data_IF_959022300292
#
_entry.id   IF_959022300292
#
_cell.length_a   1.000
_cell.length_b   1.000
_cell.length_c   1.000
_cell.angle_alpha   90.00
_cell.angle_beta   90.00
_cell.angle_gamma   90.00
#
_symmetry.space_group_name_H-M   'P 1'
#
loop_
_entity.id
_entity.type
_entity.pdbx_description
1 polymer ?
#
# COMPACT_ATOMS: atom_id res chain seq x y z
N UNK A 1 2.05 14.14 -21.25
CA UNK A 1 3.22 14.14 -20.81
C UNK A 1 4.16 13.69 -21.64
N UNK A 2 5.37 13.57 -22.41
CA UNK A 2 6.40 13.02 -23.02
C UNK A 2 6.85 11.54 -22.06
N UNK A 3 7.12 10.67 -22.64
CA UNK A 3 8.24 9.69 -22.46
C UNK A 3 8.93 10.13 -21.34
N UNK A 4 9.63 10.73 -21.94
CA UNK A 4 10.94 11.44 -21.40
C UNK A 4 10.53 12.00 -20.12
N UNK A 5 9.36 13.13 -19.88
CA UNK A 5 8.83 13.61 -18.72
C UNK A 5 8.03 12.79 -17.80
N UNK A 6 7.94 11.65 -18.34
CA UNK A 6 7.32 10.69 -17.67
C UNK A 6 8.75 9.83 -16.76
N UNK A 7 9.56 9.25 -17.66
CA UNK A 7 10.78 8.89 -16.93
C UNK A 7 11.38 10.22 -15.86
N UNK A 8 11.85 10.80 -16.06
CA UNK A 8 12.10 12.27 -15.62
C UNK A 8 11.42 12.18 -14.33
N UNK A 9 10.14 12.51 -14.22
CA UNK A 9 9.29 12.59 -12.94
C UNK A 9 9.21 11.49 -12.38
N UNK A 10 9.09 9.81 -12.58
CA UNK A 10 9.47 9.00 -12.17
C UNK A 10 10.48 8.65 -11.16
N UNK A 11 11.90 9.06 -11.99
CA UNK A 11 12.70 8.98 -10.90
C UNK A 11 12.76 10.11 -9.80
N UNK A 12 12.38 11.04 -9.51
CA UNK A 12 11.84 11.54 -8.69
C UNK A 12 11.18 11.08 -7.45
N UNK A 13 10.95 9.87 -7.68
CA UNK A 13 10.38 8.88 -6.32
C UNK A 13 11.28 8.52 -5.66
N UNK A 14 12.27 8.34 -6.45
CA UNK A 14 13.93 7.91 -5.62
C UNK A 14 14.25 9.07 -4.38
N UNK A 15 13.98 10.09 -4.93
CA UNK A 15 14.14 11.45 -3.70
C UNK A 15 13.00 12.10 -2.90
N UNK A 16 11.64 10.93 -2.93
CA UNK A 16 10.90 11.68 -1.56
C UNK A 16 10.90 10.65 -1.29
N UNK A 17 11.41 10.67 0.41
CA UNK A 17 11.41 9.82 1.49
C UNK A 17 10.45 10.12 1.96
N UNK A 18 9.92 8.92 2.25
CA UNK A 18 8.60 8.09 3.49
C UNK A 18 8.90 8.66 5.02
N UNK A 19 7.86 9.26 5.85
CA UNK A 19 7.88 9.33 7.16
C UNK A 19 8.81 10.26 7.26
N UNK A 20 8.60 11.44 6.18
CA UNK A 20 9.70 12.96 6.36
C UNK A 20 9.30 13.56 7.57
N UNK A 21 8.19 13.32 8.38
CA UNK A 21 7.91 14.12 9.58
C UNK A 21 8.81 13.61 10.56
N UNK A 22 9.23 12.27 10.73
CA UNK A 22 9.93 11.22 11.72
C UNK A 22 11.45 11.24 11.42
N UNK A 23 12.07 10.98 12.54
CA UNK A 23 13.71 10.85 12.49
C UNK A 23 13.53 9.20 12.23
N UNK A 24 14.06 8.92 11.08
CA UNK A 24 14.38 7.89 10.41
C UNK A 24 15.76 7.10 10.21
N UNK A 25 16.04 6.13 10.71
CA UNK A 25 17.53 5.37 10.57
C UNK A 25 17.59 4.87 9.97
N UNK A 26 17.29 4.79 8.40
CA UNK A 26 17.14 4.16 7.40
C UNK A 26 16.28 5.12 6.31
N UNK A 27 16.47 5.51 5.91
CA UNK A 27 15.66 6.38 5.03
C UNK A 27 14.61 5.83 3.73
N UNK A 28 13.70 5.11 3.64
CA UNK A 28 13.11 4.86 2.38
C UNK A 28 12.15 5.62 1.58
N UNK A 29 12.97 5.48 0.39
CA UNK A 29 12.05 6.29 -1.06
C UNK A 29 10.83 5.71 -1.59
N UNK A 30 9.90 6.60 -1.71
CA UNK A 30 8.80 5.85 -2.77
C UNK A 30 8.60 4.86 -3.71
N UNK A 31 9.65 4.86 -4.53
CA UNK A 31 10.52 3.68 -5.52
C UNK A 31 10.63 2.67 -4.76
N UNK A 32 10.97 2.64 -3.39
CA UNK A 32 11.34 1.22 -2.92
C UNK A 32 10.32 1.03 -2.11
N UNK A 33 9.22 1.60 -1.67
CA UNK A 33 8.30 1.39 -1.21
C UNK A 33 7.16 0.52 -2.44
N UNK A 34 6.92 0.85 -3.10
CA UNK A 34 6.43 0.71 -4.17
C UNK A 34 6.87 -0.72 -4.70
N UNK A 35 7.79 -0.95 -5.05
CA UNK A 35 8.77 -1.92 -5.39
C UNK A 35 8.20 -2.99 -4.38
N UNK A 36 8.34 -2.86 -2.87
CA UNK A 36 7.81 -4.21 -1.72
C UNK A 36 6.50 -3.96 -2.10
N UNK A 37 5.37 -3.33 -2.27
CA UNK A 37 4.50 -3.40 -2.28
C UNK A 37 3.72 -3.99 -3.69
N UNK A 38 4.46 -3.90 -4.54
CA UNK A 38 4.28 -4.81 -5.56
C UNK A 38 4.65 -6.28 -5.80
N UNK A 39 5.77 -5.98 -5.15
CA UNK A 39 6.21 -7.76 -4.50
C UNK A 39 5.05 -8.29 -3.62
N UNK A 40 4.93 -7.85 -3.01
CA UNK A 40 4.26 -8.44 -1.88
C UNK A 40 2.13 -8.58 -2.37
N UNK A 41 1.72 -7.71 -2.87
CA UNK A 41 0.70 -7.48 -3.92
C UNK A 41 0.78 -9.06 -4.73
N UNK A 42 1.71 -9.10 -5.51
CA UNK A 42 1.92 -10.41 -6.62
C UNK A 42 1.83 -11.49 -5.75
N UNK A 43 2.48 -11.47 -4.70
CA UNK A 43 2.76 -12.85 -3.57
C UNK A 43 1.44 -13.27 -3.33
N UNK A 44 0.94 -11.94 -2.85
CA UNK A 44 -0.63 -12.39 -1.98
C UNK A 44 -1.89 -12.95 -3.39
N UNK A 45 -1.64 -12.18 -4.10
CA UNK A 45 -2.95 -12.67 -5.33
C UNK A 45 -2.47 -14.16 -5.79
N UNK A 46 -0.99 -14.54 -6.21
CA UNK A 46 -0.34 -15.61 -6.38
C UNK A 46 -0.69 -16.60 -5.30
N UNK A 47 -0.83 -16.48 -4.19
CA UNK A 47 -1.40 -17.04 -3.20
C UNK A 47 -2.77 -17.44 -3.14
N UNK A 48 -3.60 -16.40 -3.60
CA UNK A 48 -5.00 -16.59 -3.57
C UNK A 48 -5.20 -17.23 -4.62
N UNK A 49 -4.71 -17.16 -6.11
CA UNK A 49 -5.15 -17.68 -6.82
C UNK A 49 -5.71 -16.48 -8.13
N UNK A 50 -5.15 -14.89 -7.50
CA UNK A 50 -5.89 -14.00 -8.22
C UNK A 50 -5.08 -14.15 -9.29
N UNK A 51 -5.92 -13.95 -10.62
CA UNK A 51 -4.86 -13.60 -11.57
C UNK A 51 -4.53 -12.07 -11.76
N UNK A 52 -3.37 -11.35 -12.50
CA UNK A 52 -3.08 -9.73 -12.39
C UNK A 52 -2.43 -9.60 -13.83
N UNK A 53 -2.38 -8.63 -14.00
CA UNK A 53 -1.94 -8.11 -15.34
C UNK A 53 -0.68 -7.35 -15.10
N UNK A 54 0.02 -6.94 -16.37
CA UNK A 54 1.00 -6.40 -16.34
C UNK A 54 0.95 -5.07 -15.75
N UNK A 55 0.14 -4.09 -16.54
CA UNK A 55 -0.88 -3.35 -16.14
C UNK A 55 -0.91 -3.00 -14.37
N UNK A 56 -2.10 -4.04 -14.08
CA UNK A 56 -2.42 -4.37 -12.62
C UNK A 56 -0.96 -3.80 -11.87
N UNK A 57 -0.04 -4.66 -12.17
CA UNK A 57 1.20 -4.19 -11.31
C UNK A 57 2.23 -3.18 -11.79
N UNK A 58 2.03 -2.82 -13.14
CA UNK A 58 2.40 -1.00 -13.15
C UNK A 58 1.84 -0.04 -12.10
N UNK A 59 0.69 -0.09 -12.18
CA UNK A 59 -0.27 0.34 -11.52
C UNK A 59 0.37 0.36 -10.24
N UNK A 60 0.42 -0.87 -9.16
CA UNK A 60 0.49 -1.24 -7.90
C UNK A 60 1.96 -0.16 -7.36
N UNK A 61 3.29 -0.65 -8.22
CA UNK A 61 4.32 -0.34 -8.07
C UNK A 61 4.39 1.42 -8.36
N UNK A 62 3.32 2.25 -9.21
CA UNK A 62 3.33 3.20 -8.95
C UNK A 62 2.10 4.36 -8.08
N UNK A 63 1.69 2.97 -7.07
CA UNK A 63 0.47 4.03 -6.57
C UNK A 63 1.19 5.27 -6.02
N UNK A 64 1.98 5.58 -5.35
CA UNK A 64 2.37 6.60 -4.99
C UNK A 64 3.16 7.71 -6.54
N UNK A 65 3.00 7.33 -7.16
CA UNK A 65 3.45 8.13 -8.44
C UNK A 65 2.91 10.00 -8.41
N UNK A 66 1.36 10.19 -7.97
CA UNK A 66 0.94 11.72 -7.76
C UNK A 66 1.54 12.06 -6.45
N UNK A 67 2.62 11.62 -5.86
CA UNK A 67 2.89 12.45 -4.86
C UNK A 67 4.49 12.79 -5.29
N UNK A 68 5.01 12.70 -6.93
CA UNK A 68 5.94 13.31 -7.32
C UNK A 68 5.80 14.68 -7.65
N UNK A 69 4.37 15.24 -7.58
CA UNK A 69 3.84 16.50 -7.94
C UNK A 69 3.44 17.29 -6.59
N UNK A 70 2.47 16.33 -5.70
CA UNK A 70 2.49 17.38 -4.65
C UNK A 70 3.19 16.73 -3.06
N UNK A 71 4.15 16.05 -3.16
CA UNK A 71 5.30 15.55 -2.01
C UNK A 71 4.28 14.53 -1.81
N UNK A 72 5.24 13.69 -0.77
CA UNK A 72 4.26 12.62 0.37
C UNK A 72 3.51 13.63 1.65
N UNK A 73 2.61 13.64 1.51
CA UNK A 73 1.82 14.66 2.58
C UNK A 73 1.69 13.33 3.81
N UNK A 74 1.89 13.56 5.42
CA UNK A 74 1.88 12.50 6.12
C UNK A 74 0.35 12.34 6.07
N UNK A 75 0.26 11.29 6.15
CA UNK A 75 -1.62 10.58 6.08
C UNK A 75 -2.21 11.38 7.83
N UNK A 76 -2.19 11.96 8.47
CA UNK A 76 -2.62 12.12 9.75
C UNK A 76 -3.10 13.84 9.01
N UNK A 77 -2.15 13.87 8.27
CA UNK A 77 -3.11 15.37 7.24
C UNK A 77 -3.95 15.67 6.60
N UNK A 78 -3.24 14.28 5.44
CA UNK A 78 -4.44 14.14 4.31
C UNK A 78 -5.74 13.53 4.97
N UNK A 79 -5.70 13.05 6.23
CA UNK A 79 -6.89 12.01 6.61
C UNK A 79 -7.69 13.26 7.73
N UNK A 80 -7.44 14.71 7.87
CA UNK A 80 -7.90 15.15 9.36
C UNK A 80 -9.00 15.16 8.73
N UNK A 81 -9.85 15.65 8.32
CA UNK A 81 -10.90 15.55 8.01
C UNK A 81 -11.49 15.22 6.41
N UNK A 82 -13.02 14.98 6.23
CA UNK A 82 -13.37 15.02 5.21
C UNK A 82 -13.52 15.49 4.14
N UNK A 83 -13.34 17.13 4.63
CA UNK A 83 -12.84 18.35 4.18
C UNK A 83 -11.63 18.62 3.62
N UNK A 84 -10.69 17.79 4.21
CA UNK A 84 -9.42 17.66 3.71
C UNK A 84 -8.87 16.34 2.48
N UNK A 85 -9.85 15.28 2.75
CA UNK A 85 -9.81 14.26 1.60
C UNK A 85 -10.06 14.70 0.71
N UNK A 86 -11.44 15.36 0.14
CA UNK A 86 -12.14 15.83 -0.81
C UNK A 86 -11.42 16.81 -1.09
N UNK A 87 -10.49 18.02 -0.56
CA UNK A 87 -10.00 18.93 -1.51
C UNK A 87 -8.47 18.22 -1.55
N UNK A 88 -7.36 17.23 -1.24
CA UNK A 88 -6.84 16.65 -1.56
C UNK A 88 -6.83 15.78 -2.87
N UNK A 89 -8.59 14.78 -3.34
CA UNK A 89 -8.08 14.44 -4.09
C UNK A 89 -8.54 14.65 -5.31
N UNK A 90 -9.21 16.54 -5.26
CA UNK A 90 -9.02 17.37 -6.58
C UNK A 90 -8.06 18.01 -6.61
N UNK A 91 -7.23 18.32 -5.90
CA UNK A 91 -5.48 18.27 -6.00
C UNK A 91 -4.80 17.89 -7.07
N UNK A 92 -4.92 16.06 -6.71
CA UNK A 92 -4.67 14.97 -7.34
C UNK A 92 -5.24 15.37 -8.60
N UNK A 93 -6.58 15.28 -8.51
CA UNK A 93 -7.00 15.20 -10.31
C UNK A 93 -6.79 16.30 -11.18
N UNK A 94 -6.34 17.45 -10.53
CA UNK A 94 -5.78 19.13 -11.37
C UNK A 94 -4.50 18.62 -11.60
N UNK A 95 -3.91 18.02 -11.03
CA UNK A 95 -2.46 18.25 -11.16
C UNK A 95 -1.90 17.30 -12.19
N UNK A 96 -2.34 15.83 -12.35
CA UNK A 96 -2.44 14.87 -12.99
C UNK A 96 -2.39 14.98 -14.23
N UNK A 97 -1.55 14.53 -15.46
CA UNK A 97 -2.11 14.13 -16.28
C UNK A 97 -3.31 13.26 -16.58
N UNK A 98 -4.47 13.30 -17.45
CA UNK A 98 -5.53 12.33 -17.71
C UNK A 98 -5.10 11.61 -17.92
N UNK A 99 -4.70 10.61 -18.70
CA UNK A 99 -3.52 9.50 -18.95
C UNK A 99 -2.86 8.60 -17.58
N UNK A 100 -2.79 9.38 -16.53
CA UNK A 100 -2.17 9.36 -15.53
C UNK A 100 -2.83 9.31 -14.35
N UNK A 101 -3.98 9.57 -14.69
CA UNK A 101 -5.23 9.71 -13.37
C UNK A 101 -5.21 8.11 -12.85
N UNK A 102 -5.49 6.67 -13.53
CA UNK A 102 -5.39 5.64 -12.65
C UNK A 102 -3.88 5.36 -11.83
N UNK A 103 -3.51 5.90 -11.67
CA UNK A 103 -2.02 6.31 -10.55
C UNK A 103 -2.58 7.47 -9.34
N UNK A 104 -3.81 7.63 -9.30
CA UNK A 104 -4.25 8.66 -8.20
C UNK A 104 -5.24 7.43 -7.52
N UNK A 105 -4.94 8.03 -5.85
CA UNK A 105 -6.22 7.31 -5.03
C UNK A 105 -7.39 6.71 -5.88
N UNK A 106 -7.90 7.91 -5.84
CA UNK A 106 -9.33 7.28 -6.45
C UNK A 106 -8.65 6.35 -8.17
N UNK A 107 -8.23 6.71 -8.76
CA UNK A 107 -7.72 5.85 -10.05
C UNK A 107 -7.78 4.64 -9.65
N UNK A 108 -6.45 4.25 -8.59
CA UNK A 108 -6.47 3.14 -8.27
C UNK A 108 -7.58 2.55 -7.69
N UNK A 109 -8.48 3.00 -7.19
CA UNK A 109 -9.89 2.48 -6.33
C UNK A 109 -10.63 2.17 -7.56
N UNK A 110 -10.55 3.04 -8.64
CA UNK A 110 -11.17 2.73 -9.70
C UNK A 110 -11.35 1.83 -10.75
N UNK A 111 -9.78 1.63 -10.90
CA UNK A 111 -9.01 0.60 -11.75
C UNK A 111 -9.25 -0.61 -11.25
N UNK A 112 -8.79 -0.99 -9.77
CA UNK A 112 -8.85 -2.32 -9.67
C UNK A 112 -10.07 -3.01 -9.25
N UNK A 113 -10.33 -4.86 -9.41
CA UNK A 113 -11.49 -5.21 -8.98
C UNK A 113 -11.56 -5.43 -7.67
N UNK A 114 -12.91 -5.47 -7.06
CA UNK A 114 -13.21 -5.51 -5.20
C UNK A 114 -12.23 -6.82 -5.21
N UNK A 115 -11.50 -7.92 -5.71
CA UNK A 115 -10.38 -8.69 -5.21
C UNK A 115 -9.21 -8.23 -5.15
N UNK A 116 -8.97 -7.32 -5.93
CA UNK A 116 -7.10 -7.15 -6.14
C UNK A 116 -7.07 -5.83 -5.50
N UNK A 117 -8.36 -4.73 -5.08
CA UNK A 117 -8.32 -3.78 -4.69
C UNK A 117 -7.79 -3.76 -2.72
N UNK A 118 -8.51 -4.89 -2.04
CA UNK A 118 -8.50 -5.37 -0.49
C UNK A 118 -6.56 -5.82 -0.45
N UNK A 119 -6.51 -6.55 -1.59
CA UNK A 119 -5.17 -6.94 -1.57
C UNK A 119 -4.17 -6.25 -1.37
N UNK A 120 -3.91 -5.15 -2.46
CA UNK A 120 -2.85 -3.64 -2.63
C UNK A 120 -3.17 -3.31 -1.60
N UNK A 121 -4.20 -2.64 -0.46
CA UNK A 121 -4.44 -1.89 0.66
C UNK A 121 -3.66 -2.73 1.42
N UNK A 122 -4.07 -4.12 1.29
CA UNK A 122 -3.25 -4.77 2.93
C UNK A 122 -1.64 -4.88 2.31
N UNK A 123 -1.08 -5.07 1.02
CA UNK A 123 0.48 -5.02 0.95
C UNK A 123 0.82 -3.43 1.13
N UNK A 124 0.30 -2.60 0.99
CA UNK A 124 0.55 -1.08 1.57
C UNK A 124 1.14 -1.09 2.96
N UNK A 125 -0.60 -1.29 3.56
CA UNK A 125 -0.07 -1.13 5.27
C UNK A 125 1.32 -2.42 5.68
N UNK A 126 1.11 -3.38 4.75
CA UNK A 126 2.19 -5.09 5.23
C UNK A 126 3.68 -4.12 5.18
N UNK A 127 3.87 -3.73 3.88
CA UNK A 127 5.32 -3.03 3.59
C UNK A 127 5.47 -1.68 4.87
N UNK A 128 4.33 -0.99 5.37
CA UNK A 128 4.83 0.17 5.95
C UNK A 128 4.97 -0.82 7.08
N UNK A 129 4.17 -1.53 7.55
CA UNK A 129 4.19 -2.54 9.05
C UNK A 129 5.52 -2.80 9.53
N UNK A 130 6.29 -3.73 8.38
CA UNK A 130 7.70 -4.03 7.93
C UNK A 130 8.78 -3.25 8.20
N UNK A 131 8.60 -2.15 7.36
CA UNK A 131 9.66 -0.66 7.07
C UNK A 131 10.14 -0.54 9.07
N UNK A 132 8.29 -0.05 9.64
CA UNK A 132 8.82 0.32 11.08
C UNK A 132 9.08 -0.64 12.23
N UNK A 133 8.80 -2.05 11.73
CA UNK A 133 9.53 -3.24 12.46
C UNK A 133 10.80 -2.94 12.38
N UNK A 134 11.38 -2.82 11.58
CA UNK A 134 12.74 -3.12 11.28
C UNK A 134 13.02 -1.75 11.67
N UNK A 135 12.28 -0.80 11.69
CA UNK A 135 13.61 0.47 12.18
C UNK A 135 13.46 0.83 13.70
N UNK A 136 11.76 0.31 14.55
CA UNK A 136 11.88 -0.10 15.83
C UNK A 136 13.32 -1.06 16.54
N UNK A 137 13.16 -2.24 15.51
CA UNK A 137 14.30 -3.76 16.17
C UNK A 137 15.93 -3.10 16.10
N UNK A 138 16.08 -1.63 15.44
CA UNK A 138 17.22 -0.94 15.67
C UNK A 138 17.15 -0.05 16.57
N UNK A 139 16.17 0.16 16.87
CA UNK A 139 16.25 1.06 18.31
C UNK A 139 15.48 3.02 17.88
N UNK A 140 14.67 2.66 16.79
CA UNK A 140 13.99 3.60 16.63
C UNK A 140 12.85 4.09 17.46
N UNK A 141 12.96 4.81 18.40
CA UNK A 141 11.33 4.95 19.21
C UNK A 141 10.52 6.22 18.32
N UNK A 142 10.65 6.53 17.23
CA UNK A 142 10.15 7.39 16.86
C UNK A 142 8.78 6.80 15.93
N UNK A 143 8.86 5.91 15.27
CA UNK A 143 8.07 5.06 14.29
C UNK A 143 7.15 4.28 15.39
N UNK A 144 7.27 4.16 16.78
CA UNK A 144 6.13 3.28 17.87
C UNK A 144 5.15 3.54 17.25
N UNK A 145 4.37 4.66 16.97
CA UNK A 145 2.95 5.16 16.68
C UNK A 145 2.61 4.41 15.15
N UNK A 146 3.23 5.08 14.36
CA UNK A 146 3.09 4.18 12.84
C UNK A 146 2.92 2.77 12.84
N UNK A 147 4.15 2.59 13.80
CA UNK A 147 3.85 1.01 13.70
C UNK A 147 3.25 0.24 14.21
N UNK A 148 2.54 0.42 15.89
CA UNK A 148 1.33 0.32 16.39
C UNK A 148 -0.28 0.60 15.28
N UNK A 149 -0.24 1.50 14.56
CA UNK A 149 -1.23 2.20 13.73
C UNK A 149 -1.26 1.03 12.37
N UNK A 150 -0.07 0.70 11.51
CA UNK A 150 -0.36 -0.21 10.87
C UNK A 150 -0.26 -1.67 11.14
N UNK A 151 -0.04 -2.21 12.34
CA UNK A 151 -0.03 -3.21 12.89
C UNK A 151 -1.56 -3.25 13.22
N UNK A 152 -2.62 -2.33 13.88
CA UNK A 152 -4.08 -2.46 14.08
C UNK A 152 -4.22 -2.30 12.72
N UNK A 153 -4.66 -2.29 11.99
CA UNK A 153 -4.66 -1.98 10.37
C UNK A 153 -4.77 -3.17 9.65
N UNK A 154 -3.66 -3.73 9.62
CA UNK A 154 -3.52 -5.31 9.39
C UNK A 154 -4.43 -6.23 10.36
N UNK A 155 -4.78 -5.78 11.32
CA UNK A 155 -5.33 -6.78 12.11
C UNK A 155 -7.05 -6.51 11.95
N UNK A 156 -7.25 -5.66 11.74
CA UNK A 156 -8.77 -5.22 11.23
C UNK A 156 -8.81 -5.69 10.45
N UNK A 157 -7.99 -5.60 9.20
CA UNK A 157 -8.08 -6.23 7.78
C UNK A 157 -8.23 -7.69 7.60
N UNK A 158 -7.26 -8.74 8.66
CA UNK A 158 -7.35 -10.14 8.63
C UNK A 158 -8.73 -10.56 9.21
N UNK A 159 -9.52 -9.62 10.12
CA UNK A 159 -10.45 -9.95 10.46
C UNK A 159 -11.56 -9.46 9.79
N UNK A 160 -11.33 -8.45 8.98
CA UNK A 160 -12.58 -8.58 7.73
C UNK A 160 -12.52 -9.38 6.37
N UNK A 161 -11.32 -9.69 6.02
CA UNK A 161 -11.30 -11.02 5.39
C UNK A 161 -11.60 -12.09 5.90
N UNK A 162 -11.39 -12.52 6.69
CA UNK A 162 -12.46 -13.89 7.57
C UNK A 162 -13.94 -13.99 7.37
N UNK A 163 -14.66 -12.67 7.87
CA UNK A 163 -16.02 -12.47 7.83
C UNK A 163 -16.38 -12.49 6.65
N UNK A 164 -15.95 -11.80 6.29
CA UNK A 164 -16.85 -11.89 4.38
C UNK A 164 -16.67 -13.05 3.94
N UNK A 165 -15.90 -13.97 3.96
CA UNK A 165 -16.15 -15.22 3.21
C UNK A 165 -15.24 -15.02 1.98
N UNK A 166 -14.41 -13.86 2.11
CA UNK A 166 -13.90 -13.14 0.58
C UNK A 166 -12.79 -14.78 0.23
N UNK A 167 -13.18 -15.70 0.41
CA UNK A 167 -11.93 -16.85 0.45
C UNK A 167 -13.38 -18.31 0.31
N UNK A 168 -14.39 -17.92 0.10
CA UNK A 168 -15.03 -19.39 0.54
C UNK A 168 -15.57 -19.78 -1.02
N UNK A 169 -15.21 -19.03 -2.42
CA UNK A 169 -15.45 -19.13 -3.41
C UNK A 169 -14.47 -19.82 -4.63
N UNK A 170 -13.45 -20.07 -3.94
CA UNK A 170 -12.21 -20.23 -4.70
C UNK A 170 -12.41 -21.78 -4.88
N UNK A 171 -12.25 -23.02 -6.09
CA UNK A 171 -12.37 -23.79 -6.28
C UNK A 171 -11.39 -24.80 -6.30
N UNK A 172 -10.09 -24.39 -5.71
CA UNK A 172 -9.03 -24.84 -5.87
C UNK A 172 -8.78 -24.79 -4.17
N UNK A 173 -8.63 -26.14 -3.57
CA UNK A 173 -8.62 -26.38 -2.17
C UNK A 173 -6.81 -25.98 -1.92
N UNK A 174 -6.37 -26.18 -2.68
CA UNK A 174 -4.58 -25.62 -2.27
C UNK A 174 -4.59 -24.65 -2.21
N UNK A 175 -5.00 -23.36 -2.78
CA UNK A 175 -4.89 -22.56 -2.57
C UNK A 175 -5.56 -21.75 -1.63
N UNK A 176 -6.72 -22.07 -1.19
CA UNK A 176 -7.56 -21.56 0.07
C UNK A 176 -6.30 -22.49 1.11
N UNK A 177 -6.34 -23.34 0.69
CA UNK A 177 -5.11 -24.01 2.68
C UNK A 177 -3.78 -23.00 2.15
N UNK A 178 -3.19 -22.62 1.37
CA UNK A 178 -1.98 -21.56 1.62
C UNK A 178 -2.51 -20.18 2.03
N UNK A 179 -3.60 -19.48 1.40
CA UNK A 179 -4.13 -18.12 2.13
C UNK A 179 -4.01 -18.38 3.35
N UNK A 180 -4.68 -19.43 3.72
CA UNK A 180 -5.68 -19.90 5.22
C UNK A 180 -4.02 -19.63 6.54
N UNK A 181 -3.03 -20.80 5.98
CA UNK A 181 -1.90 -20.30 6.43
C UNK A 181 -1.28 -18.94 6.77
N UNK A 182 -1.19 -18.46 5.22
CA UNK A 182 -0.67 -16.86 5.52
C UNK A 182 -1.84 -16.29 6.28
N UNK A 183 -2.79 -16.14 6.72
CA UNK A 183 -3.20 -15.25 7.38
C UNK A 183 -3.73 -16.15 9.05
N UNK A 184 -3.35 -17.28 9.36
CA UNK A 184 -3.00 -17.82 10.64
C UNK A 184 -1.10 -17.24 11.11
N UNK A 185 -0.18 -17.25 9.75
CA UNK A 185 0.92 -17.07 10.00
C UNK A 185 0.48 -15.36 10.62
N UNK A 186 0.37 -14.72 9.81
CA UNK A 186 -0.05 -13.15 10.35
C UNK A 186 -0.83 -12.76 11.65
N UNK A 187 -1.84 -13.51 11.83
CA UNK A 187 -1.91 -13.08 13.27
C UNK A 187 -1.33 -13.65 14.41
N UNK A 188 -0.32 -14.85 14.51
CA UNK A 188 0.23 -14.86 14.79
C UNK A 188 1.79 -13.50 15.15
N UNK A 189 1.85 -13.15 13.87
CA UNK A 189 2.58 -11.90 13.62
C UNK A 189 2.26 -10.53 14.38
N UNK A 190 1.14 -10.32 13.96
CA UNK A 190 0.88 -8.44 13.92
C UNK A 190 -0.79 -9.17 14.85
N UNK A 191 -0.82 -10.37 16.17
CA UNK A 191 -1.75 -10.31 16.57
C UNK A 191 -1.59 -10.36 18.23
N UNK A 192 -0.60 -11.06 18.94
CA UNK A 192 0.39 -10.71 19.97
C UNK A 192 -0.14 -9.71 20.55
N UNK A 193 -1.49 -9.89 21.23
CA UNK A 193 -2.21 -8.43 22.20
C UNK A 193 -3.48 -7.80 21.66
N UNK A 194 -4.34 -8.94 20.70
CA UNK A 194 -6.40 -8.53 21.03
C UNK A 194 -6.51 -9.44 22.07
#
# INVERSE_FOLDING_TARGET
MTIKDYIEKNRTMRAIKRFNMEAVIHPQSLSCHGYGVGTLFYLLCTTKGVEITAEDLFMIMNHDFAETFTGDLNKQIKNHSIKTITAWEQIEREILPSHLFPLSDEGLSMSLTNETYPLFLFSDAMEAWLYTSEEISKGNTCLVNAHAHYRNLLCKMILEFEKEKFFLQDKEEDKRQNWVMFLDYMKGEVGDGL
#
